data_IF_447370084810
#
_entry.id   IF_447370084810
#
_cell.length_a   1.000
_cell.length_b   1.000
_cell.length_c   1.000
_cell.angle_alpha   90.00
_cell.angle_beta   90.00
_cell.angle_gamma   90.00
#
_symmetry.space_group_name_H-M   'P 1'
#
loop_
_entity.id
_entity.type
_entity.pdbx_description
1 polymer ?
#
# COMPACT_ATOMS: atom_id res chain seq x y z
N UNK A 1 17.67 -33.54 24.58
CA UNK A 1 17.92 -31.84 25.06
C UNK A 1 17.53 -31.06 23.95
N UNK A 2 16.25 -30.41 24.47
CA UNK A 2 15.38 -29.66 23.56
C UNK A 2 16.59 -28.26 22.96
N UNK A 3 16.78 -28.25 21.86
CA UNK A 3 17.68 -27.05 21.25
C UNK A 3 17.16 -25.61 21.46
N UNK A 4 17.86 -24.83 21.54
CA UNK A 4 17.65 -23.63 21.95
C UNK A 4 17.11 -22.53 20.70
N UNK A 5 15.75 -22.28 20.92
CA UNK A 5 15.07 -21.52 19.82
C UNK A 5 16.02 -20.65 19.30
N UNK A 6 16.85 -20.81 17.93
CA UNK A 6 17.23 -19.35 17.75
C UNK A 6 16.39 -18.23 16.63
N UNK A 7 16.23 -17.43 17.78
CA UNK A 7 15.57 -16.24 17.52
C UNK A 7 15.87 -15.82 15.85
N UNK A 8 16.62 -15.62 15.79
CA UNK A 8 17.69 -14.90 14.54
C UNK A 8 17.58 -15.91 12.99
N UNK A 9 17.06 -16.74 12.93
CA UNK A 9 16.77 -18.19 12.19
C UNK A 9 15.93 -17.14 10.91
N UNK A 10 16.41 -17.53 9.85
CA UNK A 10 15.57 -16.91 8.81
C UNK A 10 14.13 -17.03 8.59
N UNK A 11 13.87 -18.27 8.97
CA UNK A 11 12.18 -18.74 9.55
C UNK A 11 11.82 -17.72 10.31
N UNK A 12 12.19 -17.46 11.41
CA UNK A 12 11.88 -16.46 12.49
C UNK A 12 11.68 -15.27 11.99
N UNK A 13 12.49 -14.80 11.45
CA UNK A 13 12.43 -13.14 10.60
C UNK A 13 11.49 -13.20 10.03
N UNK A 14 11.11 -14.24 9.29
CA UNK A 14 10.21 -14.03 7.72
C UNK A 14 8.73 -14.23 8.98
N UNK A 15 8.74 -15.13 9.48
CA UNK A 15 7.21 -15.48 10.16
C UNK A 15 7.34 -14.05 10.66
N UNK A 16 8.14 -13.23 11.95
CA UNK A 16 8.21 -12.14 12.39
C UNK A 16 7.92 -10.66 11.52
N UNK A 17 8.38 -10.63 10.32
CA UNK A 17 7.80 -9.73 8.99
C UNK A 17 6.59 -10.04 8.53
N UNK A 18 6.04 -11.22 8.32
CA UNK A 18 4.71 -11.28 8.19
C UNK A 18 3.63 -10.89 9.04
N UNK A 19 3.93 -10.90 10.27
CA UNK A 19 2.56 -10.67 11.09
C UNK A 19 2.79 -9.23 11.34
N UNK A 20 3.96 -8.49 10.83
CA UNK A 20 3.76 -6.92 11.05
C UNK A 20 3.17 -6.72 9.57
N UNK A 21 3.72 -7.24 8.13
CA UNK A 21 3.44 -6.22 7.20
C UNK A 21 2.31 -7.26 6.59
N UNK A 22 1.77 -7.91 6.92
CA UNK A 22 0.10 -8.57 6.46
C UNK A 22 -0.93 -7.30 7.03
N UNK A 23 -0.50 -6.97 8.37
CA UNK A 23 -1.86 -6.32 8.91
C UNK A 23 -1.71 -4.89 8.42
N UNK A 24 -0.43 -4.34 8.30
CA UNK A 24 -0.46 -3.10 7.66
C UNK A 24 -0.89 -2.95 6.30
N UNK A 25 -0.28 -3.89 5.41
CA UNK A 25 -1.64 -4.03 4.23
C UNK A 25 -2.80 -4.52 4.28
N UNK A 26 -3.37 -4.83 4.85
CA UNK A 26 -4.92 -5.26 5.39
C UNK A 26 -5.24 -3.70 5.18
N UNK A 27 -4.82 -2.84 6.57
CA UNK A 27 -5.29 -1.87 7.05
C UNK A 27 -5.51 -0.58 5.45
N UNK A 28 -4.11 -0.96 5.02
CA UNK A 28 -4.51 -0.33 3.51
C UNK A 28 -5.44 -0.16 2.79
N UNK A 29 -5.87 -1.60 2.16
CA UNK A 29 -6.84 -2.02 1.66
C UNK A 29 -7.95 -1.41 2.09
N UNK A 30 -8.56 -1.64 3.15
CA UNK A 30 -9.67 -1.90 3.95
C UNK A 30 -9.46 0.29 3.58
N UNK A 31 -9.13 0.98 4.21
CA UNK A 31 -8.84 2.46 3.47
C UNK A 31 -9.10 3.01 2.33
N UNK A 32 -8.46 2.18 1.40
CA UNK A 32 -8.57 2.09 -0.19
C UNK A 32 -9.88 2.05 -0.45
N UNK A 33 -10.75 0.82 0.16
CA UNK A 33 -12.32 0.91 0.37
C UNK A 33 -12.81 1.55 0.74
N UNK A 34 -12.78 2.08 1.65
CA UNK A 34 -13.35 3.22 2.95
C UNK A 34 -13.40 4.58 1.67
N UNK A 35 -12.73 5.04 1.18
CA UNK A 35 -11.83 6.22 0.18
C UNK A 35 -13.47 5.84 -1.27
N UNK A 36 -12.96 4.61 -1.61
CA UNK A 36 -13.89 4.57 -2.73
C UNK A 36 -15.51 4.74 -2.51
N UNK A 37 -15.91 4.78 -1.45
CA UNK A 37 -17.56 4.74 -0.97
C UNK A 37 -17.40 6.61 -0.43
N UNK A 38 -16.94 6.96 -0.54
CA UNK A 38 -16.77 8.64 -0.98
C UNK A 38 -16.92 9.55 -2.28
N UNK A 39 -16.58 8.38 -3.10
CA UNK A 39 -17.19 8.66 -4.58
C UNK A 39 -18.64 8.55 -4.94
N UNK A 40 -19.23 8.58 -3.60
CA UNK A 40 -21.07 8.96 -3.79
C UNK A 40 -21.40 10.34 -4.67
N UNK A 41 -21.68 10.72 -5.82
CA UNK A 41 -22.17 12.03 -6.35
C UNK A 41 -23.36 12.44 -5.53
N UNK A 42 -24.33 11.43 -5.49
CA UNK A 42 -25.42 11.51 -5.03
C UNK A 42 -25.32 12.68 -3.65
N UNK A 43 -24.20 12.55 -2.96
CA UNK A 43 -24.00 13.13 -1.67
C UNK A 43 -22.99 14.17 -1.35
N UNK A 44 -21.90 14.17 -2.26
CA UNK A 44 -20.85 14.80 -2.13
C UNK A 44 -20.29 15.44 -3.48
N UNK A 45 -20.18 16.52 -3.78
CA UNK A 45 -19.32 16.83 -4.98
C UNK A 45 -18.14 17.18 -4.81
N UNK A 46 -17.07 16.33 -5.72
CA UNK A 46 -16.00 16.33 -5.80
C UNK A 46 -14.98 17.82 -6.52
N UNK A 47 -13.69 18.11 -6.03
CA UNK A 47 -12.85 18.72 -6.70
C UNK A 47 -12.15 17.82 -7.44
N UNK A 48 -12.12 17.85 -8.99
CA UNK A 48 -11.57 16.95 -9.69
C UNK A 48 -10.11 17.13 -9.24
N UNK A 49 -9.67 18.24 -9.56
CA UNK A 49 -8.29 18.79 -9.29
C UNK A 49 -7.36 18.41 -8.05
N UNK A 50 -8.37 18.06 -7.07
CA UNK A 50 -7.40 17.55 -5.87
C UNK A 50 -7.90 16.22 -5.69
N UNK A 51 -8.95 15.20 -6.24
CA UNK A 51 -8.86 14.27 -6.19
C UNK A 51 -7.39 13.64 -7.32
N UNK A 52 -7.75 14.23 -8.09
CA UNK A 52 -6.65 13.81 -9.35
C UNK A 52 -5.15 14.16 -8.49
N UNK A 53 -4.57 15.25 -7.85
CA UNK A 53 -3.58 15.28 -7.55
C UNK A 53 -3.36 14.30 -6.07
N UNK A 54 -4.11 13.81 -5.33
CA UNK A 54 -4.48 13.09 -4.18
C UNK A 54 -3.73 12.13 -4.39
N UNK A 55 -4.63 11.31 -5.76
CA UNK A 55 -4.15 10.17 -6.67
C UNK A 55 -2.80 9.79 -7.10
N UNK A 56 -2.37 10.91 -7.19
CA UNK A 56 -1.33 10.62 -8.07
C UNK A 56 0.22 11.00 -7.04
N UNK A 57 -0.12 11.21 -6.09
CA UNK A 57 0.89 11.34 -4.70
C UNK A 57 0.76 10.07 -3.67
N UNK A 58 -0.79 9.66 -3.75
CA UNK A 58 -0.89 7.85 -3.87
C UNK A 58 -0.15 7.32 -4.33
N UNK A 59 -0.27 7.16 -5.28
CA UNK A 59 0.46 6.40 -6.86
C UNK A 59 2.46 6.38 -6.28
N UNK A 60 2.26 7.70 -6.60
CA UNK A 60 4.13 7.56 -6.01
C UNK A 60 4.57 6.97 -4.59
N UNK A 61 3.74 7.13 -3.93
CA UNK A 61 3.86 6.68 -2.76
C UNK A 61 4.24 5.07 -2.82
N UNK A 62 3.40 4.58 -3.18
CA UNK A 62 2.45 2.91 -3.83
C UNK A 62 3.76 2.21 -4.38
N UNK A 63 4.18 3.08 -5.49
CA UNK A 63 5.63 2.68 -6.35
C UNK A 63 6.74 2.85 -5.27
N UNK A 64 6.79 3.80 -4.47
CA UNK A 64 8.37 4.14 -3.97
C UNK A 64 8.22 3.04 -2.60
N UNK A 65 7.08 2.61 -1.96
CA UNK A 65 7.15 1.58 -0.70
C UNK A 65 7.33 -0.19 -1.67
N UNK A 66 6.79 -0.18 -2.85
CA UNK A 66 6.90 -1.43 -3.45
C UNK A 66 8.53 -1.75 -3.92
N UNK A 67 9.32 -0.78 -4.73
CA UNK A 67 10.22 -0.78 -4.79
C UNK A 67 11.38 -1.15 -3.33
N UNK A 68 10.77 -0.76 -2.00
CA UNK A 68 11.53 -0.67 -1.06
C UNK A 68 11.87 -2.85 -0.62
N UNK A 69 10.96 -3.47 -1.70
CA UNK A 69 10.51 -4.68 -1.66
C UNK A 69 11.14 -5.52 -3.08
N UNK A 70 11.37 -4.46 -3.66
CA UNK A 70 12.34 -5.00 -5.19
C UNK A 70 10.97 -5.55 -6.06
N UNK A 71 9.96 -4.69 -5.59
CA UNK A 71 8.85 -5.02 -6.61
C UNK A 71 8.72 -3.71 -7.54
N UNK A 72 8.83 -3.66 -8.83
CA UNK A 72 8.78 -2.44 -9.47
C UNK A 72 7.27 -2.30 -10.41
N UNK A 73 6.74 -0.86 -9.99
CA UNK A 73 5.55 -0.41 -10.66
C UNK A 73 5.46 0.28 -11.82
N UNK A 74 5.20 0.24 -12.68
CA UNK A 74 4.28 0.99 -13.70
C UNK A 74 2.68 1.38 -13.08
N UNK A 75 2.76 2.95 -13.14
CA UNK A 75 1.43 3.09 -12.70
C UNK A 75 1.27 4.70 -14.09
N UNK A 76 0.43 4.48 -14.81
CA UNK A 76 -0.19 5.37 -15.71
C UNK A 76 -1.51 6.34 -15.01
N UNK A 77 -1.60 7.34 -14.76
CA UNK A 77 -2.99 8.52 -14.78
C UNK A 77 -3.03 8.89 -16.06
N UNK A 78 -4.04 9.03 -16.60
CA UNK A 78 -4.73 9.98 -17.76
C UNK A 78 -4.22 9.40 -18.73
N UNK A 79 -3.11 8.11 -19.06
CA UNK A 79 -2.12 8.02 -19.93
C UNK A 79 -0.53 8.49 -19.51
N UNK A 80 -0.60 9.36 -18.39
CA UNK A 80 1.04 10.02 -18.15
C UNK A 80 1.27 8.75 -17.25
N UNK A 81 2.46 8.49 -17.53
CA UNK A 81 3.33 7.56 -16.40
C UNK A 81 3.93 8.36 -15.09
N UNK A 82 3.52 8.08 -14.07
CA UNK A 82 4.14 8.61 -12.81
C UNK A 82 5.51 8.08 -12.51
N UNK A 83 6.28 9.21 -12.31
CA UNK A 83 7.74 9.30 -11.46
C UNK A 83 7.73 9.41 -10.54
#
# INVERSE_FOLDING_TARGET
MAATPDFNSAAEKRARFGKVFAPRVEKLIDSLQAVAKTANLEIYDFDDALVRRLFIELARRFRATAHRFGIEFEITVDGEVID
#
